data_IF_992466578268
#
_entry.id   IF_992466578268
#
_cell.length_a   1.000
_cell.length_b   1.000
_cell.length_c   1.000
_cell.angle_alpha   90.00
_cell.angle_beta   90.00
_cell.angle_gamma   90.00
#
_symmetry.space_group_name_H-M   'P 1'
#
loop_
_entity.id
_entity.type
_entity.pdbx_description
1 polymer ?
#
# COMPACT_ATOMS: atom_id res chain seq x y z
N UNK A 1 -15.81 -8.32 -13.44
CA UNK A 1 -14.43 -9.13 -14.01
C UNK A 1 -13.09 -8.47 -14.05
N UNK A 2 -11.74 -8.33 -13.47
CA UNK A 2 -10.84 -7.56 -13.43
C UNK A 2 -10.09 -7.65 -14.55
N UNK A 3 -10.06 -8.43 -15.38
CA UNK A 3 -9.46 -8.95 -16.84
C UNK A 3 -10.46 -8.38 -17.58
N UNK A 4 -11.52 -7.91 -17.91
CA UNK A 4 -12.56 -7.75 -18.59
C UNK A 4 -12.91 -6.41 -18.93
N UNK A 5 -12.44 -5.61 -17.34
CA UNK A 5 -12.51 -4.29 -17.42
C UNK A 5 -11.09 -3.68 -17.40
N UNK A 6 -9.83 -4.27 -17.53
CA UNK A 6 -8.54 -4.10 -17.94
C UNK A 6 -7.49 -3.19 -16.50
N UNK A 7 -8.39 -3.98 -15.66
CA UNK A 7 -7.44 -3.64 -14.25
C UNK A 7 -5.91 -4.29 -14.00
N UNK A 8 -5.06 -4.20 -13.75
CA UNK A 8 -3.73 -4.69 -13.00
C UNK A 8 -3.96 -5.54 -11.99
N UNK A 9 -3.62 -6.44 -12.24
CA UNK A 9 -3.79 -7.62 -10.54
C UNK A 9 -3.21 -7.47 -9.38
N UNK A 10 -1.86 -6.61 -9.58
CA UNK A 10 -1.05 -5.88 -8.40
C UNK A 10 -1.96 -5.18 -7.51
N UNK A 11 -2.50 -4.38 -8.01
CA UNK A 11 -3.28 -3.18 -7.00
C UNK A 11 -4.85 -3.57 -6.72
N UNK A 12 -5.25 -4.59 -7.79
CA UNK A 12 -6.29 -5.54 -6.94
C UNK A 12 -6.37 -6.41 -5.98
N UNK A 13 -5.06 -7.45 -6.07
CA UNK A 13 -4.42 -7.85 -4.98
C UNK A 13 -4.33 -6.95 -3.63
N UNK A 14 -3.39 -6.42 -3.66
CA UNK A 14 -3.25 -5.00 -2.60
C UNK A 14 -4.47 -4.63 -2.50
N UNK A 15 -5.01 -4.23 -2.68
CA UNK A 15 -6.81 -3.77 -2.66
C UNK A 15 -7.36 -4.61 -1.62
N UNK A 16 -7.56 -6.26 -1.85
CA UNK A 16 -8.41 -7.49 -1.08
C UNK A 16 -7.52 -7.80 0.25
N UNK A 17 -6.24 -7.58 0.06
CA UNK A 17 -5.34 -7.92 0.97
C UNK A 17 -5.78 -6.88 2.27
N UNK A 18 -5.47 -5.59 1.95
CA UNK A 18 -5.92 -4.37 2.68
C UNK A 18 -7.30 -4.35 3.16
N UNK A 19 -8.34 -4.96 2.83
CA UNK A 19 -9.41 -5.17 3.18
C UNK A 19 -9.65 -6.15 4.14
N UNK A 20 -9.26 -7.80 3.51
CA UNK A 20 -9.25 -8.48 4.62
C UNK A 20 -8.52 -8.22 5.95
N UNK A 21 -7.28 -7.50 6.03
CA UNK A 21 -6.66 -7.14 7.08
C UNK A 21 -7.19 -5.61 7.58
N UNK A 22 -8.03 -4.77 7.49
CA UNK A 22 -8.60 -3.93 7.76
C UNK A 22 -10.14 -4.38 8.87
N UNK A 23 -11.03 -5.19 8.15
CA UNK A 23 -11.87 -5.93 8.81
C UNK A 23 -11.31 -6.94 10.34
N UNK A 24 -10.09 -7.32 10.25
CA UNK A 24 -10.22 -7.93 11.28
C UNK A 24 -9.21 -7.07 12.79
N UNK A 25 -9.47 -6.87 13.80
CA UNK A 25 -8.51 -6.29 14.88
C UNK A 25 -7.53 -6.78 14.86
N UNK A 26 -7.20 -7.70 15.08
CA UNK A 26 -5.74 -9.30 14.79
C UNK A 26 -4.85 -8.70 14.64
N UNK A 27 -5.68 -8.34 12.95
CA UNK A 27 -3.92 -7.80 11.95
C UNK A 27 -3.77 -6.10 11.83
N UNK A 28 -4.50 -5.73 13.19
CA UNK A 28 -4.51 -3.91 13.49
C UNK A 28 -3.72 -3.74 14.44
N UNK A 29 -2.98 -4.84 15.54
CA UNK A 29 -2.84 -4.57 16.83
C UNK A 29 -1.60 -4.25 16.60
N UNK A 30 -0.77 -3.03 17.32
CA UNK A 30 0.55 -2.89 17.17
C UNK A 30 0.97 -1.72 18.20
N UNK A 31 2.27 -1.26 18.13
CA UNK A 31 2.61 -0.34 19.48
C UNK A 31 2.62 1.18 18.24
N UNK A 32 2.34 2.04 18.99
CA UNK A 32 2.18 3.50 18.74
C UNK A 32 4.09 3.97 18.75
N UNK A 33 4.56 4.81 18.42
CA UNK A 33 5.51 5.91 18.64
C UNK A 33 6.50 6.16 20.17
N UNK A 34 5.00 5.97 21.24
CA UNK A 34 4.97 6.35 22.74
C UNK A 34 5.48 5.12 23.27
N UNK A 35 5.16 3.71 22.45
CA UNK A 35 5.22 2.19 23.29
C UNK A 35 4.15 2.12 24.10
N UNK A 36 2.93 2.23 23.54
CA UNK A 36 1.61 2.05 23.95
C UNK A 36 1.57 1.15 22.77
N UNK A 37 0.77 -0.18 23.67
CA UNK A 37 -0.20 -1.38 22.97
C UNK A 37 -1.57 -0.96 22.38
N UNK A 38 -1.64 -1.35 21.19
CA UNK A 38 -3.50 -0.29 20.63
C UNK A 38 -3.80 -1.47 19.90
N UNK A 39 -4.64 -1.02 18.82
CA UNK A 39 -4.99 -0.95 17.48
C UNK A 39 -5.15 0.08 16.73
N UNK A 40 -4.74 0.06 15.90
CA UNK A 40 -5.10 1.10 14.38
C UNK A 40 -6.53 1.11 14.03
N UNK A 41 -7.13 1.81 13.85
CA UNK A 41 -8.71 2.39 13.14
C UNK A 41 -8.45 1.68 11.92
N UNK A 42 -7.68 1.60 11.34
CA UNK A 42 -7.31 1.59 9.93
C UNK A 42 -6.02 1.03 9.58
N UNK A 43 -4.86 0.12 8.77
CA UNK A 43 -3.89 0.06 8.27
C UNK A 43 -3.79 0.51 6.82
N UNK A 44 -2.95 1.42 6.48
CA UNK A 44 -2.36 1.63 5.10
C UNK A 44 -1.56 0.31 4.17
N UNK A 45 -1.64 -0.05 2.89
CA UNK A 45 -0.60 -0.92 2.30
C UNK A 45 0.41 0.00 2.11
N UNK A 46 1.55 -0.48 2.72
CA UNK A 46 3.37 -0.46 2.03
C UNK A 46 3.48 -1.52 1.21
N UNK A 47 3.48 -1.27 -0.27
CA UNK A 47 3.79 -2.11 -1.31
C UNK A 47 5.48 -1.57 -2.22
N UNK A 48 5.83 -2.73 -2.52
CA UNK A 48 6.98 -2.63 -3.59
C UNK A 48 6.23 -2.53 -5.05
N UNK A 49 7.39 -1.49 -5.38
CA UNK A 49 7.62 -1.14 -7.00
C UNK A 49 8.45 -1.40 -7.57
N UNK A 50 9.02 -2.21 -8.65
CA UNK A 50 9.73 -2.18 -8.94
C UNK A 50 10.34 -1.70 -10.62
N UNK A 51 11.64 -1.01 -10.47
CA UNK A 51 12.14 -0.10 -11.52
C UNK A 51 12.66 -0.72 -12.57
N UNK A 52 12.29 -1.48 -14.09
CA UNK A 52 12.56 -1.93 -14.64
C UNK A 52 14.04 -1.48 -15.57
N UNK A 53 14.75 -0.48 -15.05
CA UNK A 53 15.52 0.36 -15.42
C UNK A 53 16.76 0.20 -14.69
N UNK A 54 16.64 0.54 -13.46
CA UNK A 54 18.45 0.32 -12.91
C UNK A 54 17.67 -1.30 -12.17
N UNK A 55 16.27 -1.96 -12.07
CA UNK A 55 16.83 -3.41 -11.89
C UNK A 55 16.37 -3.61 -10.01
N UNK A 56 15.96 -2.16 -9.09
CA UNK A 56 15.82 -1.97 -7.97
C UNK A 56 14.45 -1.71 -7.79
N UNK A 57 14.26 -1.82 -6.36
CA UNK A 57 12.58 -1.81 -5.85
C UNK A 57 12.83 -0.86 -4.47
N UNK A 58 11.54 -0.24 -4.81
CA UNK A 58 10.96 1.27 -4.13
C UNK A 58 10.25 0.50 -3.32
N UNK A 59 9.41 0.91 -2.23
CA UNK A 59 8.51 0.75 -0.94
C UNK A 59 7.63 2.30 -0.98
N UNK A 60 6.61 1.81 -1.27
CA UNK A 60 5.25 3.01 -1.15
C UNK A 60 4.56 2.99 -0.68
N UNK A 61 3.45 3.89 -0.92
CA UNK A 61 2.02 3.44 0.19
C UNK A 61 0.96 4.10 -0.84
N UNK A 62 -0.24 3.23 -0.53
CA UNK A 62 -1.14 4.29 -1.05
C UNK A 62 -2.65 4.34 -0.17
N UNK A 63 -3.18 5.32 0.09
CA UNK A 63 -3.85 5.42 1.21
C UNK A 63 -4.95 4.58 0.62
N UNK A 64 -5.60 3.91 1.78
CA UNK A 64 -6.93 3.13 1.29
C UNK A 64 -8.06 3.81 1.34
N UNK A 65 -8.59 3.25 0.09
CA UNK A 65 -10.12 3.76 -0.26
C UNK A 65 -11.48 2.83 0.17
N UNK A 66 -12.43 3.29 0.74
CA UNK A 66 -13.42 1.89 0.29
C UNK A 66 -13.87 1.57 -1.27
N UNK A 67 -13.89 2.57 -1.88
CA UNK A 67 -13.96 2.36 -3.09
C UNK A 67 -12.27 2.05 -3.74
N UNK A 68 -13.04 0.55 -4.75
CA UNK A 68 -11.67 0.01 -5.44
C UNK A 68 -11.17 0.84 -6.94
N UNK A 69 -11.63 1.68 -7.61
CA UNK A 69 -11.47 2.22 -8.62
C UNK A 69 -10.79 3.25 -7.93
N UNK A 70 -11.07 4.36 -6.76
CA UNK A 70 -10.75 5.37 -6.40
C UNK A 70 -9.24 4.59 -5.86
N UNK A 71 -9.07 3.53 -5.05
CA UNK A 71 -7.95 3.24 -4.89
C UNK A 71 -6.64 2.76 -6.16
N UNK A 72 -7.22 2.62 -6.82
CA UNK A 72 -6.83 2.08 -8.31
C UNK A 72 -6.38 2.95 -8.64
N UNK A 73 -6.84 4.03 -9.05
CA UNK A 73 -6.43 5.61 -9.91
C UNK A 73 -5.31 6.13 -8.79
N UNK A 74 -5.51 6.23 -7.34
CA UNK A 74 -4.59 6.57 -6.35
C UNK A 74 -3.18 5.98 -6.49
N UNK A 75 -3.13 4.30 -6.86
CA UNK A 75 -2.35 3.86 -6.98
C UNK A 75 -0.84 3.69 -7.89
N UNK A 76 -2.28 4.21 -9.02
CA UNK A 76 -1.46 4.39 -10.55
C UNK A 76 -0.71 5.51 -10.42
N UNK A 77 -0.87 7.05 -10.18
CA UNK A 77 -0.66 8.05 -9.43
C UNK A 77 0.42 8.07 -9.09
N UNK A 78 0.59 7.17 -7.89
CA UNK A 78 1.80 6.87 -6.79
C UNK A 78 2.80 6.09 -7.49
N UNK A 79 2.48 4.99 -8.51
CA UNK A 79 3.60 4.28 -8.91
C UNK A 79 4.24 5.40 -10.13
N UNK A 80 3.13 6.00 -10.82
CA UNK A 80 3.83 7.12 -11.80
C UNK A 80 5.04 7.94 -11.44
N UNK A 81 4.29 8.53 -10.29
CA UNK A 81 5.37 9.47 -9.28
C UNK A 81 6.65 8.90 -9.36
N UNK A 82 6.45 7.39 -8.18
CA UNK A 82 7.89 7.24 -7.17
C UNK A 82 8.72 5.83 -8.13
N UNK A 83 8.15 5.87 -9.38
CA UNK A 83 9.06 4.55 -9.99
C UNK A 83 9.93 5.20 -10.44
N UNK A 84 10.92 4.85 -10.35
CA UNK A 84 12.77 4.99 -10.92
C UNK A 84 13.32 6.35 -10.32
N UNK A 85 12.91 6.37 -8.89
CA UNK A 85 13.58 7.49 -8.07
C UNK A 85 14.41 6.58 -6.82
N UNK A 86 14.98 5.95 -7.42
CA UNK A 86 16.24 5.60 -7.14
C UNK A 86 16.83 5.23 -5.62
N UNK A 87 15.25 5.59 -4.96
CA UNK A 87 15.19 5.39 -3.36
C UNK A 87 14.32 4.70 -2.84
N UNK A 88 14.81 3.88 -1.64
CA UNK A 88 13.95 2.60 -1.09
C UNK A 88 12.72 3.06 -0.73
N UNK A 89 12.59 4.44 -0.38
CA UNK A 89 11.69 4.18 0.34
C UNK A 89 11.13 6.40 -0.66
N UNK A 90 10.71 6.76 -1.21
CA UNK A 90 10.68 7.64 -1.96
C UNK A 90 9.33 8.82 -1.07
N UNK A 91 8.55 8.04 -0.97
CA UNK A 91 7.02 8.52 -0.28
C UNK A 91 6.99 8.78 1.15
N UNK A 92 7.60 9.79 1.47
CA UNK A 92 8.07 9.80 2.97
C UNK A 92 6.54 11.02 3.01
N UNK A 93 6.60 10.96 4.52
CA UNK A 93 6.78 10.23 5.66
C UNK A 93 6.05 8.81 5.29
N UNK A 94 6.78 7.97 6.29
CA UNK A 94 5.50 6.67 5.70
C UNK A 94 5.20 6.66 7.08
N UNK A 95 3.44 5.93 7.02
CA UNK A 95 2.60 6.28 7.92
C UNK A 95 2.68 5.23 8.78
N UNK A 96 2.65 5.45 10.19
CA UNK A 96 2.87 4.75 11.38
C UNK A 96 2.13 3.34 11.39
N UNK A 97 0.77 3.71 10.75
CA UNK A 97 -0.55 2.49 10.98
C UNK A 97 0.09 1.89 9.10
N UNK A 98 1.18 1.34 8.68
CA UNK A 98 1.16 1.20 7.52
C UNK A 98 1.83 -0.70 7.55
N UNK A 99 1.44 -1.95 6.67
CA UNK A 99 1.68 -3.06 6.73
C UNK A 99 2.11 -3.31 5.54
N UNK A 100 2.98 -4.07 5.45
CA UNK A 100 4.32 -4.46 4.40
C UNK A 100 3.37 -5.44 3.79
N UNK A 101 3.69 -5.23 2.15
CA UNK A 101 3.29 -6.36 1.33
C UNK A 101 4.16 -6.25 -0.15
N UNK A 102 5.00 -7.45 -0.47
CA UNK A 102 5.97 -7.60 -1.36
C UNK A 102 5.85 -8.58 -2.12
#
# INVERSE_FOLDING_TARGET
NIKQEGYKFYPAFIFLVTRVINSNTAFRTGYNSDGELGYWDKLEPLYTIFDGVSKTFSGIWTPVKNDFKEFYDLYLSDVEKYNGSGKLFPKTPIPENAFSLS
#
